data_IF_668034568887
#
_entry.id   IF_668034568887
#
_cell.length_a   1.000
_cell.length_b   1.000
_cell.length_c   1.000
_cell.angle_alpha   90.00
_cell.angle_beta   90.00
_cell.angle_gamma   90.00
#
_symmetry.space_group_name_H-M   'P 1'
#
loop_
_entity.id
_entity.type
_entity.pdbx_description
1 polymer ?
#
# COMPACT_ATOMS: atom_id res chain seq x y z
N UNK A 1 24.22 -21.97 -6.44
CA UNK A 1 22.86 -21.48 -5.57
C UNK A 1 21.81 -21.95 -6.57
N UNK A 2 21.43 -21.57 -7.66
CA UNK A 2 20.52 -21.80 -8.34
C UNK A 2 20.25 -23.46 -8.55
N UNK A 3 21.56 -24.21 -8.90
CA UNK A 3 20.43 -26.10 -8.90
C UNK A 3 19.91 -26.91 -7.38
N UNK A 4 20.21 -25.34 -6.25
CA UNK A 4 20.20 -25.91 -4.96
C UNK A 4 18.79 -25.40 -4.85
N UNK A 5 18.65 -24.47 -5.27
CA UNK A 5 17.20 -23.37 -5.23
C UNK A 5 15.97 -24.48 -5.89
N UNK A 6 16.54 -25.09 -7.08
CA UNK A 6 16.00 -25.43 -7.94
C UNK A 6 15.23 -27.45 -7.56
N UNK A 7 16.69 -27.53 -6.36
CA UNK A 7 16.07 -28.71 -5.91
C UNK A 7 15.21 -28.80 -4.63
N UNK A 8 15.64 -27.48 -4.14
CA UNK A 8 14.14 -27.28 -2.97
C UNK A 8 13.45 -26.78 -4.04
N UNK A 9 12.62 -25.95 -4.89
CA UNK A 9 11.36 -26.59 -5.44
C UNK A 9 10.64 -27.63 -5.44
N UNK A 10 12.03 -27.79 -6.48
CA UNK A 10 11.10 -29.45 -7.08
C UNK A 10 10.73 -30.35 -5.44
N UNK A 11 11.33 -30.27 -4.89
CA UNK A 11 10.77 -31.36 -3.33
C UNK A 11 9.84 -30.79 -2.96
N UNK A 12 9.74 -29.51 -2.90
CA UNK A 12 8.30 -28.83 -2.54
C UNK A 12 6.92 -28.96 -3.12
N UNK A 13 7.34 -28.42 -4.41
CA UNK A 13 6.27 -28.57 -5.53
C UNK A 13 6.03 -30.16 -5.87
N UNK A 14 7.27 -31.23 -6.02
CA UNK A 14 6.45 -32.64 -6.22
C UNK A 14 6.02 -32.68 -7.75
N UNK A 15 4.96 -33.44 -8.20
CA UNK A 15 4.13 -33.52 -9.00
C UNK A 15 2.57 -32.51 -9.23
N UNK A 16 2.61 -32.05 -8.23
CA UNK A 16 1.78 -30.95 -8.68
C UNK A 16 2.13 -29.88 -9.80
N UNK A 17 0.98 -29.54 -10.90
CA UNK A 17 1.14 -28.84 -12.10
C UNK A 17 1.23 -27.10 -11.15
N UNK A 18 2.12 -26.96 -11.72
CA UNK A 18 2.55 -25.07 -11.46
C UNK A 18 1.00 -24.28 -11.95
N UNK A 19 1.26 -22.98 -11.51
CA UNK A 19 0.33 -22.26 -12.23
C UNK A 19 -0.10 -21.81 -13.55
N UNK A 20 1.69 -22.06 -13.99
CA UNK A 20 1.57 -21.88 -15.54
C UNK A 20 1.15 -22.88 -16.32
N UNK A 21 1.05 -24.40 -15.89
CA UNK A 21 0.57 -25.29 -16.47
C UNK A 21 -0.88 -25.53 -15.78
N UNK A 22 -1.36 -24.38 -15.49
CA UNK A 22 -2.96 -24.61 -15.08
C UNK A 22 -3.66 -23.47 -15.38
N UNK A 23 -3.98 -23.60 -17.05
CA UNK A 23 -5.17 -22.77 -17.65
C UNK A 23 -6.23 -22.01 -17.14
N UNK A 24 -6.63 -22.54 -16.23
CA UNK A 24 -8.03 -21.91 -15.11
C UNK A 24 -9.43 -22.31 -16.15
N UNK A 25 -9.08 -23.13 -17.05
CA UNK A 25 -10.46 -22.82 -18.39
C UNK A 25 -11.85 -23.13 -17.56
N UNK A 26 -11.66 -23.94 -16.70
CA UNK A 26 -12.72 -24.36 -15.76
C UNK A 26 -13.57 -22.78 -15.07
N UNK A 27 -12.75 -21.79 -15.17
CA UNK A 27 -13.20 -20.28 -14.69
C UNK A 27 -13.87 -19.55 -15.94
N UNK A 28 -15.05 -19.17 -15.41
CA UNK A 28 -15.84 -18.79 -16.49
C UNK A 28 -16.61 -17.38 -15.81
N UNK A 29 -15.73 -16.01 -16.21
CA UNK A 29 -16.02 -14.59 -15.29
C UNK A 29 -17.30 -14.48 -16.39
N UNK A 30 -18.22 -13.25 -16.21
CA UNK A 30 -19.43 -12.91 -16.29
C UNK A 30 -18.18 -11.10 -16.60
N UNK A 31 -18.60 -10.15 -17.48
CA UNK A 31 -18.23 -8.77 -17.18
C UNK A 31 -18.81 -7.99 -15.73
N UNK A 32 -20.13 -8.56 -15.80
CA UNK A 32 -20.93 -7.83 -14.52
C UNK A 32 -19.68 -8.73 -13.29
N UNK A 33 -19.56 -9.25 -13.50
CA UNK A 33 -18.85 -10.30 -12.03
C UNK A 33 -17.39 -8.63 -11.71
N UNK A 34 -16.76 -8.83 -13.48
CA UNK A 34 -15.57 -7.90 -13.54
C UNK A 34 -15.82 -6.38 -12.74
N UNK A 35 -16.78 -6.05 -12.82
CA UNK A 35 -17.63 -4.54 -12.93
C UNK A 35 -17.85 -4.35 -11.52
N UNK A 36 -18.11 -5.43 -10.87
CA UNK A 36 -18.55 -5.84 -9.37
C UNK A 36 -17.30 -4.99 -8.55
N UNK A 37 -17.55 -3.72 -8.22
CA UNK A 37 -16.31 -3.76 -7.18
C UNK A 37 -16.80 -4.39 -5.60
N UNK A 38 -18.03 -4.34 -5.59
CA UNK A 38 -18.74 -4.57 -4.34
C UNK A 38 -17.66 -5.95 -3.44
N UNK A 39 -17.22 -5.76 -2.43
CA UNK A 39 -16.52 -6.54 -1.50
C UNK A 39 -18.02 -7.18 -0.68
N UNK A 40 -18.40 -8.24 -0.78
CA UNK A 40 -19.51 -8.39 0.35
C UNK A 40 -18.73 -9.01 1.72
N UNK A 41 -19.06 -8.07 2.62
CA UNK A 41 -18.95 -8.75 4.11
C UNK A 41 -17.54 -7.82 4.04
N UNK A 42 -17.03 -6.53 3.02
CA UNK A 42 -15.92 -6.21 3.52
C UNK A 42 -16.68 -4.55 4.22
N UNK A 43 -14.97 -4.54 5.30
CA UNK A 43 -15.49 -3.36 6.20
C UNK A 43 -14.43 -1.90 6.18
N UNK A 44 -14.32 -1.22 6.42
CA UNK A 44 -13.46 -0.33 6.96
C UNK A 44 -12.97 -0.31 7.98
N UNK A 45 -12.16 -0.52 8.90
CA UNK A 45 -12.16 -0.80 10.28
C UNK A 45 -10.99 0.13 10.21
N UNK A 46 -10.95 0.42 11.69
CA UNK A 46 -9.87 2.11 12.30
C UNK A 46 -8.59 1.20 12.35
N UNK A 47 -8.22 -0.41 12.60
CA UNK A 47 -6.79 -1.19 12.13
C UNK A 47 -6.55 -0.95 10.93
N UNK A 48 -7.40 -1.20 9.70
CA UNK A 48 -7.48 -0.99 8.48
C UNK A 48 -6.77 0.28 8.13
N UNK A 49 -7.16 1.49 8.12
CA UNK A 49 -6.92 2.82 8.03
C UNK A 49 -5.94 3.05 8.70
N UNK A 50 -5.58 2.87 10.13
CA UNK A 50 -4.20 2.89 10.78
C UNK A 50 -3.00 2.60 9.80
N UNK A 51 -3.27 1.42 9.36
CA UNK A 51 -1.97 0.72 9.19
C UNK A 51 -1.45 1.32 7.13
N UNK A 52 -3.05 1.58 6.79
CA UNK A 52 -2.35 2.72 4.92
C UNK A 52 -1.97 3.78 5.80
N UNK A 53 -2.21 4.67 6.52
CA UNK A 53 -1.78 5.73 7.09
C UNK A 53 -0.06 5.52 7.42
N UNK A 54 0.08 4.24 8.70
CA UNK A 54 1.48 4.25 8.83
C UNK A 54 2.58 3.77 7.85
N UNK A 55 1.98 2.87 6.52
CA UNK A 55 2.92 2.43 5.38
C UNK A 55 2.76 3.64 4.51
N UNK A 56 1.94 4.20 4.47
CA UNK A 56 1.51 5.64 3.56
C UNK A 56 3.36 6.72 3.63
N UNK A 57 2.82 6.81 5.09
CA UNK A 57 3.97 8.00 6.35
C UNK A 57 5.51 7.08 6.20
N UNK A 58 5.41 5.94 6.18
CA UNK A 58 7.20 5.51 6.44
C UNK A 58 7.85 5.24 4.75
N UNK A 59 6.90 4.62 3.89
CA UNK A 59 7.08 4.52 2.94
C UNK A 59 7.88 6.19 2.20
N UNK A 60 7.17 7.28 2.69
CA UNK A 60 7.46 9.04 1.69
C UNK A 60 8.22 9.17 2.92
N UNK A 61 8.56 8.80 3.89
CA UNK A 61 9.83 9.01 5.12
C UNK A 61 11.08 8.73 4.20
N UNK A 62 11.48 7.52 4.24
CA UNK A 62 11.98 6.77 3.53
C UNK A 62 12.38 7.12 1.91
N UNK A 63 11.17 7.01 1.11
CA UNK A 63 11.51 7.72 -0.23
C UNK A 63 12.53 9.36 -0.25
N UNK A 64 11.75 10.24 0.60
CA UNK A 64 12.41 11.12 0.84
C UNK A 64 14.01 11.01 0.98
N UNK A 65 14.21 9.85 1.86
CA UNK A 65 16.15 10.19 1.89
C UNK A 65 16.57 8.96 1.19
N UNK A 66 15.99 8.94 -0.05
CA UNK A 66 16.50 8.26 -1.43
C UNK A 66 16.09 6.55 -1.05
N UNK A 67 15.31 6.08 -0.28
CA UNK A 67 15.19 4.42 -0.61
C UNK A 67 13.81 4.52 -1.00
N UNK A 68 13.68 3.97 -2.22
CA UNK A 68 12.05 3.75 -2.90
C UNK A 68 11.65 2.17 -2.43
N UNK A 69 12.67 1.47 -1.60
CA UNK A 69 11.93 -0.47 -1.44
C UNK A 69 12.32 -0.38 0.36
N UNK A 70 11.41 -0.36 1.17
CA UNK A 70 11.75 -0.38 2.54
C UNK A 70 10.65 -1.14 3.37
N UNK A 71 11.42 -1.61 4.22
CA UNK A 71 11.35 -2.83 4.93
C UNK A 71 10.09 -2.15 6.20
N UNK A 72 8.63 -2.67 5.99
CA UNK A 72 7.89 -1.85 6.79
C UNK A 72 7.09 -3.37 7.53
N UNK A 73 7.00 -3.60 8.41
CA UNK A 73 6.74 -4.47 9.44
C UNK A 73 6.56 -6.10 9.20
N UNK A 74 8.01 -5.98 8.62
CA UNK A 74 8.84 -7.18 8.16
C UNK A 74 8.26 -7.62 5.96
N UNK A 75 7.89 -6.54 5.94
CA UNK A 75 7.58 -6.59 4.27
C UNK A 75 8.10 -5.64 3.96
N UNK A 76 8.72 -5.84 2.31
CA UNK A 76 9.49 -5.35 1.39
C UNK A 76 8.18 -4.32 1.13
N UNK A 77 8.38 -3.22 0.82
CA UNK A 77 7.53 -2.35 0.45
C UNK A 77 7.61 -1.91 -0.56
N UNK A 78 6.64 -1.32 -1.48
CA UNK A 78 7.64 -0.43 -2.99
C UNK A 78 6.20 0.60 -3.04
N UNK A 79 6.92 1.83 -4.30
CA UNK A 79 5.78 2.77 -4.54
C UNK A 79 4.81 2.16 -4.41
N UNK A 80 4.42 0.84 -5.12
CA UNK A 80 3.07 0.70 -5.28
C UNK A 80 1.84 0.27 -4.13
N UNK A 81 2.53 0.21 -3.27
CA UNK A 81 2.14 -0.50 -1.64
C UNK A 81 1.74 0.89 -1.07
N UNK A 82 2.47 1.89 -0.98
CA UNK A 82 2.26 3.13 -0.62
C UNK A 82 1.29 4.03 -1.57
N UNK A 83 1.17 3.56 -2.80
CA UNK A 83 -0.10 4.05 -3.55
C UNK A 83 -1.38 3.64 -3.17
N UNK A 84 -1.47 2.30 -3.37
CA UNK A 84 -2.55 2.01 -2.45
C UNK A 84 -2.98 2.14 -1.54
N UNK A 85 -2.06 2.14 -0.39
CA UNK A 85 -2.85 2.93 0.79
C UNK A 85 -2.91 4.41 1.06
N UNK A 86 -2.49 5.07 0.09
CA UNK A 86 -2.92 6.74 -0.32
C UNK A 86 -4.15 6.67 -0.92
N UNK A 87 -4.29 5.83 -1.81
CA UNK A 87 -5.25 5.72 -2.54
C UNK A 87 -6.40 5.20 -2.05
N UNK A 88 -6.55 4.40 -0.53
CA UNK A 88 -7.59 3.67 0.25
C UNK A 88 -7.91 4.81 1.04
N UNK A 89 -7.01 5.63 1.84
CA UNK A 89 -7.67 6.94 2.75
C UNK A 89 -8.28 7.91 2.25
N UNK A 90 -7.96 7.89 0.80
CA UNK A 90 -8.42 8.87 0.09
C UNK A 90 -9.90 8.82 -0.45
N UNK A 91 -10.31 7.40 -0.92
CA UNK A 91 -11.15 6.85 -1.50
C UNK A 91 -12.59 7.33 0.13
N UNK A 92 -11.96 6.41 1.28
CA UNK A 92 -12.88 6.51 1.98
C UNK A 92 -13.17 7.36 2.76
N UNK A 93 -12.50 8.72 2.80
CA UNK A 93 -12.64 10.07 3.41
C UNK A 93 -13.30 10.61 1.85
N UNK A 94 -13.07 10.22 0.70
CA UNK A 94 -14.18 10.83 -0.19
C UNK A 94 -15.53 9.89 -0.41
N UNK A 95 -15.87 9.25 0.69
CA UNK A 95 -16.90 8.51 0.19
C UNK A 95 -17.57 8.59 1.83
N UNK A 96 -16.92 9.12 2.91
CA UNK A 96 -17.57 9.40 4.18
C UNK A 96 -17.76 8.67 5.05
N UNK A 97 -16.28 7.40 4.77
CA UNK A 97 -16.28 5.93 5.37
C UNK A 97 -15.42 6.23 6.98
N UNK A 98 -14.47 7.00 6.49
CA UNK A 98 -13.88 7.77 7.48
C UNK A 98 -13.80 9.11 7.80
N UNK A 99 -13.62 9.34 9.11
CA UNK A 99 -13.10 10.83 8.95
C UNK A 99 -12.03 11.35 8.51
N UNK A 100 -11.60 12.54 8.52
CA UNK A 100 -10.29 13.59 9.08
C UNK A 100 -9.65 13.07 10.03
N UNK A 101 -10.26 13.66 10.99
CA UNK A 101 -9.45 13.83 12.52
C UNK A 101 -9.23 12.50 12.81
N UNK A 102 -9.31 11.56 12.30
CA UNK A 102 -9.30 9.95 12.70
C UNK A 102 -8.06 9.75 11.84
N UNK A 103 -7.84 10.30 10.41
CA UNK A 103 -6.74 9.98 9.76
C UNK A 103 -5.04 11.08 10.83
N UNK A 104 -5.68 11.95 10.81
CA UNK A 104 -4.10 12.83 11.65
C UNK A 104 -4.23 12.64 13.00
N UNK A 105 -5.27 11.87 13.42
CA UNK A 105 -4.95 10.92 14.70
C UNK A 105 -4.17 10.14 14.78
N UNK A 106 -4.10 9.07 13.72
CA UNK A 106 -3.12 8.06 13.24
C UNK A 106 -1.90 8.75 12.96
N UNK A 107 -1.78 9.46 12.10
CA UNK A 107 -0.45 10.20 11.70
C UNK A 107 0.18 10.52 13.27
N UNK A 108 -0.42 11.27 13.93
CA UNK A 108 0.07 11.81 15.18
C UNK A 108 0.90 10.76 15.88
N UNK A 109 0.02 10.13 16.23
CA UNK A 109 0.54 8.43 16.78
C UNK A 109 1.78 7.82 16.28
N UNK A 110 1.50 8.00 14.56
CA UNK A 110 2.59 7.29 14.17
C UNK A 110 4.24 8.17 14.31
N UNK A 111 4.00 9.09 14.13
CA UNK A 111 4.52 10.34 14.19
C UNK A 111 5.35 10.42 16.40
N UNK A 112 4.70 10.11 16.86
CA UNK A 112 4.98 10.07 18.59
C UNK A 112 5.86 8.84 19.02
N UNK A 113 6.04 7.81 17.64
CA UNK A 113 6.86 6.66 18.00
C UNK A 113 8.37 6.65 17.07
N UNK A 114 7.90 8.02 15.96
CA UNK A 114 8.70 7.91 15.21
C UNK A 114 10.46 8.25 15.17
N UNK A 115 11.82 7.50 15.02
CA UNK A 115 12.91 8.04 15.15
C UNK A 115 13.30 9.43 14.58
N UNK A 116 14.40 9.04 14.39
CA UNK A 116 15.22 10.68 13.46
C UNK A 116 14.60 10.08 11.88
N UNK A 117 14.16 11.63 11.00
CA UNK A 117 13.73 11.21 10.27
C UNK A 117 13.44 12.98 9.33
N UNK A 118 12.39 12.34 8.21
CA UNK A 118 12.18 13.79 7.59
C UNK A 118 10.82 13.60 7.54
N UNK A 119 10.21 13.21 8.87
CA UNK A 119 8.64 12.77 8.88
C UNK A 119 7.69 13.74 8.90
N UNK A 120 8.17 14.82 9.28
CA UNK A 120 7.26 16.10 9.61
C UNK A 120 7.18 16.83 7.81
N UNK A 121 7.88 16.81 6.63
CA UNK A 121 7.88 16.63 5.31
C UNK A 121 6.54 15.18 4.55
N UNK A 122 7.08 14.04 5.10
CA UNK A 122 6.35 13.23 4.74
C UNK A 122 4.97 12.89 5.04
N UNK A 123 4.74 13.55 6.09
CA UNK A 123 3.53 14.37 6.87
C UNK A 123 2.71 14.94 6.06
N UNK A 124 3.59 16.23 5.63
CA UNK A 124 2.91 17.16 4.68
C UNK A 124 2.65 16.83 3.27
N UNK A 125 3.28 16.41 3.06
CA UNK A 125 3.06 15.11 1.69
C UNK A 125 2.17 14.06 1.74
N UNK A 126 1.78 13.22 2.62
CA UNK A 126 0.62 12.49 2.67
C UNK A 126 -0.56 13.01 2.97
N UNK A 127 -0.28 14.36 3.29
CA UNK A 127 -1.86 15.11 3.84
C UNK A 127 -2.07 15.44 2.01
N UNK A 128 -1.24 16.05 1.51
CA UNK A 128 -1.59 16.32 0.03
C UNK A 128 -1.52 15.39 -0.60
N UNK A 129 -1.14 13.86 -0.47
CA UNK A 129 -1.54 13.03 -1.71
C UNK A 129 -3.12 12.06 -1.32
N UNK A 130 -3.40 12.47 -0.06
CA UNK A 130 -4.29 11.30 0.48
C UNK A 130 -5.69 12.43 0.97
N UNK A 131 -5.47 13.43 1.94
CA UNK A 131 -6.94 14.27 2.35
C UNK A 131 -7.10 15.51 1.45
N UNK A 132 -6.43 15.78 -0.29
CA UNK A 132 -6.86 16.64 -0.82
C UNK A 132 -8.42 16.49 -1.60
N UNK A 133 -8.63 17.33 -2.02
CA UNK A 133 -10.60 17.01 -2.80
C UNK A 133 -9.89 15.83 -3.93
N UNK A 134 -8.74 16.40 -4.96
CA UNK A 134 -8.81 15.77 -6.40
C UNK A 134 -7.46 14.74 -5.78
N UNK A 135 -7.97 13.45 -6.61
CA UNK A 135 -6.90 12.60 -6.51
C UNK A 135 -5.40 12.46 -7.22
N UNK A 136 -4.13 12.79 -7.01
CA UNK A 136 -3.14 13.00 -7.47
C UNK A 136 -2.88 11.72 -8.51
N UNK A 137 -2.65 11.82 -9.80
CA UNK A 137 -1.85 10.46 -10.48
C UNK A 137 -0.60 9.81 -9.52
N UNK A 138 0.06 10.31 -9.34
CA UNK A 138 0.67 9.40 -8.09
C UNK A 138 1.51 10.10 -6.75
N UNK A 139 1.68 9.59 -5.84
CA UNK A 139 1.97 10.32 -4.31
C UNK A 139 4.30 10.91 -4.98
N UNK A 140 4.41 10.13 -5.77
CA UNK A 140 6.09 10.43 -6.16
C UNK A 140 6.07 11.84 -7.04
N UNK A 141 4.90 11.95 -7.53
CA UNK A 141 4.97 13.66 -8.11
C UNK A 141 5.06 14.88 -7.60
N UNK A 142 4.34 15.07 -6.47
CA UNK A 142 4.53 16.55 -5.82
C UNK A 142 5.70 15.84 -4.67
N UNK A 143 6.46 15.14 -4.56
CA UNK A 143 7.34 14.72 -3.68
C UNK A 143 9.13 14.65 -4.10
N UNK A 144 8.61 14.50 -5.56
CA UNK A 144 9.91 14.87 -6.40
C UNK A 144 10.21 16.56 -6.07
N UNK A 145 9.48 17.46 -5.63
CA UNK A 145 9.87 19.01 -5.55
C UNK A 145 10.78 19.02 -4.20
N UNK A 146 10.85 17.78 -3.74
CA UNK A 146 11.21 18.07 -1.87
C UNK A 146 12.85 17.18 -1.92
N UNK A 147 12.99 16.54 -3.40
CA UNK A 147 14.54 15.72 -3.09
C UNK A 147 15.20 16.67 -4.39
N UNK A 148 16.26 16.77 -3.61
CA UNK A 148 17.71 18.07 -4.47
C UNK A 148 18.83 16.52 -5.10
#
# INVERSE_FOLDING_TARGET
>A
LVPVALAEFDAVLGARPNQVDRLREEVDVAAAELLDVGVPGGEVTAEGVQMNVSVGLRYLESWLRGTGAVAIYNLMEDAATAEISRSQVWQWLRHGRIERDQVVAFEDAELAEAGEGRWDEARALFDEVALSEELDEFLTLPAYELID
#
